data_IF_214720310387
#
_entry.id   IF_214720310387
#
_cell.length_a   1.000
_cell.length_b   1.000
_cell.length_c   1.000
_cell.angle_alpha   90.00
_cell.angle_beta   90.00
_cell.angle_gamma   90.00
#
_symmetry.space_group_name_H-M   'P 1'
#
loop_
_entity.id
_entity.type
_entity.pdbx_description
1 polymer ?
#
# COMPACT_ATOMS: atom_id res chain seq x y z
N UNK A 1 -8.01 -32.99 -1.34
CA UNK A 1 -8.76 -31.63 -1.14
C UNK A 1 -8.58 -30.63 -1.54
N UNK A 2 -7.64 -31.41 -2.78
CA UNK A 2 -6.60 -30.78 -3.83
C UNK A 2 -7.25 -29.64 -5.24
N UNK A 3 -8.85 -29.78 -5.58
CA UNK A 3 -9.04 -29.46 -6.45
C UNK A 3 -10.32 -28.38 -6.67
N UNK A 4 -10.50 -27.60 -6.01
CA UNK A 4 -11.02 -26.38 -5.49
C UNK A 4 -10.27 -24.86 -5.81
N UNK A 5 -8.94 -25.37 -6.15
CA UNK A 5 -8.14 -23.58 -6.38
C UNK A 5 -7.78 -23.28 -7.53
N UNK A 6 -8.27 -23.98 -8.60
CA UNK A 6 -8.06 -23.96 -9.91
C UNK A 6 -9.08 -22.95 -10.68
N UNK A 7 -10.32 -22.67 -9.61
CA UNK A 7 -10.93 -21.67 -10.81
C UNK A 7 -11.38 -20.48 -10.03
N UNK A 8 -10.62 -20.39 -8.97
CA UNK A 8 -10.82 -18.38 -8.32
C UNK A 8 -9.75 -17.75 -9.08
N UNK A 9 -10.57 -16.62 -10.23
CA UNK A 9 -9.41 -15.94 -10.86
C UNK A 9 -7.99 -15.65 -10.11
N UNK A 10 -7.18 -16.44 -10.86
CA UNK A 10 -5.74 -16.19 -10.19
C UNK A 10 -5.29 -15.06 -10.78
N UNK A 11 -5.23 -13.67 -10.10
CA UNK A 11 -3.93 -12.84 -10.37
C UNK A 11 -3.22 -12.84 -9.53
N UNK A 12 -2.58 -14.17 -9.86
CA UNK A 12 -1.36 -14.47 -9.10
C UNK A 12 -0.04 -13.17 -9.26
N UNK A 13 -0.46 -12.05 -8.52
CA UNK A 13 -0.16 -11.21 -8.09
C UNK A 13 1.09 -11.04 -7.03
N UNK A 14 2.15 -11.81 -7.67
CA UNK A 14 3.29 -11.48 -5.96
C UNK A 14 4.18 -10.44 -6.37
N UNK A 15 4.22 -9.81 -5.05
CA UNK A 15 4.71 -8.40 -4.53
C UNK A 15 6.51 -9.02 -4.49
N UNK A 16 7.54 -8.43 -5.19
CA UNK A 16 8.58 -7.75 -4.54
C UNK A 16 8.65 -7.05 -3.14
N UNK A 17 8.80 -8.11 -2.01
CA UNK A 17 8.42 -7.90 -0.76
C UNK A 17 7.04 -7.17 -0.18
N UNK A 18 6.58 -7.86 0.55
CA UNK A 18 5.27 -7.24 1.22
C UNK A 18 5.77 -5.80 2.74
N UNK A 19 6.98 -6.35 2.81
CA UNK A 19 7.85 -5.53 4.02
C UNK A 19 8.48 -4.62 3.14
N UNK A 20 8.64 -3.41 4.29
CA UNK A 20 9.45 -2.31 3.44
C UNK A 20 10.94 -2.82 2.94
N UNK A 21 11.77 -3.93 3.41
CA UNK A 21 13.09 -4.51 2.61
C UNK A 21 13.21 -6.33 3.57
N UNK A 22 14.15 -6.29 2.79
CA UNK A 22 13.93 -7.94 3.43
C UNK A 22 14.68 -8.10 4.56
N UNK A 23 14.26 -9.47 4.68
CA UNK A 23 14.33 -10.10 6.66
C UNK A 23 14.75 -10.75 6.44
N UNK A 24 16.83 -11.10 7.20
CA UNK A 24 17.06 -12.58 7.62
C UNK A 24 16.09 -13.46 7.56
N UNK A 25 15.93 -14.78 6.62
CA UNK A 25 16.02 -15.93 7.44
C UNK A 25 17.01 -16.95 7.84
N UNK A 26 16.45 -17.24 9.02
CA UNK A 26 17.36 -18.30 9.86
C UNK A 26 16.75 -20.04 9.94
N UNK A 27 16.12 -19.73 8.85
CA UNK A 27 15.23 -21.41 8.84
C UNK A 27 13.81 -21.63 9.58
N UNK A 28 13.73 -21.06 10.42
CA UNK A 28 12.54 -21.05 11.26
C UNK A 28 11.53 -20.18 10.57
N UNK A 29 9.89 -20.37 10.79
CA UNK A 29 8.90 -19.74 10.32
C UNK A 29 9.25 -18.35 11.10
N UNK A 30 9.77 -17.95 11.53
CA UNK A 30 9.38 -16.30 12.18
C UNK A 30 9.55 -14.92 11.51
N UNK A 31 8.55 -14.45 11.08
CA UNK A 31 8.34 -13.40 10.34
C UNK A 31 9.04 -11.68 11.00
N UNK A 32 9.65 -12.07 11.99
CA UNK A 32 10.27 -10.49 12.65
C UNK A 32 11.64 -11.08 13.49
N UNK A 33 12.52 -12.09 12.59
CA UNK A 33 13.57 -12.16 13.32
C UNK A 33 14.37 -10.70 14.19
N UNK A 34 14.70 -11.32 15.40
CA UNK A 34 15.46 -10.10 16.21
C UNK A 34 16.52 -10.57 16.60
N UNK A 35 17.90 -9.93 17.42
CA UNK A 35 19.00 -9.94 17.89
C UNK A 35 18.55 -10.67 19.08
N UNK A 36 19.69 -10.66 19.98
CA UNK A 36 19.64 -10.59 21.38
C UNK A 36 19.47 -9.27 21.81
N UNK A 37 19.19 -8.26 21.32
CA UNK A 37 18.98 -6.96 22.20
C UNK A 37 17.75 -6.90 21.67
N UNK A 38 16.72 -7.67 20.97
CA UNK A 38 15.08 -7.46 19.98
C UNK A 38 15.15 -6.50 19.13
N UNK A 39 16.46 -5.97 18.85
CA UNK A 39 16.64 -5.67 17.00
C UNK A 39 16.15 -6.07 15.78
N UNK A 40 15.58 -5.87 15.06
CA UNK A 40 14.95 -6.67 13.68
C UNK A 40 16.17 -6.88 12.90
N UNK A 41 16.65 -8.39 12.88
CA UNK A 41 17.35 -9.04 12.14
C UNK A 41 17.26 -8.57 10.14
N UNK A 42 17.54 -7.51 9.40
CA UNK A 42 17.57 -7.66 8.03
C UNK A 42 18.73 -8.63 7.00
N UNK A 43 18.07 -8.69 5.88
CA UNK A 43 18.67 -9.22 4.69
C UNK A 43 19.55 -8.45 3.94
N UNK A 44 21.13 -8.84 3.64
CA UNK A 44 21.73 -8.08 2.67
C UNK A 44 21.08 -8.37 1.21
N UNK A 45 20.05 -8.97 1.11
CA UNK A 45 19.65 -9.69 -0.25
C UNK A 45 19.29 -8.78 -1.02
N UNK A 46 19.62 -8.10 -1.92
CA UNK A 46 18.40 -7.36 -3.27
C UNK A 46 17.77 -7.54 -3.55
N UNK A 47 16.92 -6.68 -3.60
CA UNK A 47 15.36 -7.07 -4.28
C UNK A 47 15.63 -7.15 -5.83
N UNK A 48 16.62 -6.23 -5.98
CA UNK A 48 16.65 -7.01 -7.89
C UNK A 48 16.71 -8.49 -8.07
N UNK A 49 18.00 -8.88 -6.89
CA UNK A 49 18.09 -10.44 -7.16
C UNK A 49 16.82 -10.85 -7.12
N UNK A 50 15.59 -10.24 -6.16
CA UNK A 50 14.82 -11.18 -5.28
C UNK A 50 13.32 -10.76 -6.86
N UNK A 51 13.66 -9.93 -7.42
CA UNK A 51 13.13 -9.62 -8.51
C UNK A 51 13.39 -10.53 -9.84
N UNK A 52 14.77 -10.54 -10.05
CA UNK A 52 15.10 -11.77 -11.08
C UNK A 52 14.66 -13.61 -10.98
N UNK A 53 14.25 -13.66 -9.46
CA UNK A 53 13.49 -15.04 -9.07
C UNK A 53 11.85 -14.58 -9.38
N UNK A 54 11.11 -13.72 -8.99
CA UNK A 54 9.83 -13.44 -9.26
C UNK A 54 9.80 -13.56 -11.39
N UNK A 55 10.95 -13.25 -11.90
CA UNK A 55 10.39 -13.17 -13.09
C UNK A 55 10.85 -14.82 -14.00
N UNK A 56 12.07 -15.24 -13.05
CA UNK A 56 11.66 -16.93 -13.19
C UNK A 56 10.07 -17.44 -13.17
N UNK A 57 9.73 -16.69 -11.58
CA UNK A 57 8.29 -17.51 -11.31
C UNK A 57 7.29 -17.38 -12.44
N UNK A 58 7.50 -15.84 -13.33
CA UNK A 58 6.39 -15.94 -14.28
C UNK A 58 6.83 -17.00 -15.67
N UNK A 59 8.05 -16.77 -16.07
CA UNK A 59 8.56 -18.14 -17.14
C UNK A 59 8.25 -19.67 -16.80
N UNK A 60 8.47 -20.08 -15.71
CA UNK A 60 7.78 -21.01 -14.78
C UNK A 60 6.42 -21.21 -14.86
N UNK A 61 5.36 -20.48 -15.13
CA UNK A 61 3.96 -20.63 -15.33
C UNK A 61 3.61 -20.35 -14.28
N UNK A 62 4.18 -20.10 -12.92
CA UNK A 62 3.84 -20.14 -11.27
C UNK A 62 2.68 -18.85 -11.47
N UNK A 63 3.09 -17.61 -11.71
CA UNK A 63 2.54 -16.40 -11.80
C UNK A 63 2.08 -16.11 -13.22
N UNK A 64 1.22 -14.79 -13.37
CA UNK A 64 0.55 -14.51 -14.18
C UNK A 64 1.26 -13.18 -14.43
N UNK A 65 1.24 -12.68 -13.53
CA UNK A 65 1.96 -10.91 -13.20
C UNK A 65 2.84 -10.60 -11.99
N UNK A 66 3.97 -10.04 -12.18
CA UNK A 66 4.79 -9.75 -10.69
C UNK A 66 4.46 -8.19 -10.66
N UNK A 67 4.50 -7.42 -9.23
CA UNK A 67 4.37 -6.24 -9.07
C UNK A 67 5.61 -5.87 -7.67
N UNK A 68 5.17 -4.66 -6.84
CA UNK A 68 6.10 -3.58 -6.53
C UNK A 68 5.11 -3.89 -5.19
N UNK A 69 5.74 -3.82 -3.65
CA UNK A 69 4.42 -3.10 -2.52
C UNK A 69 5.75 -2.25 -1.91
N UNK A 70 5.58 -1.25 -1.70
CA UNK A 70 6.16 -0.49 -0.45
C UNK A 70 7.72 0.09 -1.50
N UNK A 71 7.33 0.13 -2.23
CA UNK A 71 8.59 0.54 -3.37
C UNK A 71 8.03 2.43 -3.44
N UNK A 72 9.65 2.84 -3.30
CA UNK A 72 9.44 4.67 -4.05
C UNK A 72 10.13 4.63 -5.34
N UNK A 73 10.03 5.46 -6.08
CA UNK A 73 9.89 6.00 -7.26
C UNK A 73 11.34 5.78 -7.73
N UNK A 74 12.42 5.90 -7.17
CA UNK A 74 14.00 5.16 -7.14
C UNK A 74 14.33 4.02 -7.58
N UNK A 75 13.41 3.36 -6.44
CA UNK A 75 13.81 1.61 -6.25
C UNK A 75 12.83 1.00 -7.64
N UNK A 76 11.59 1.67 -7.77
CA UNK A 76 10.69 1.14 -9.33
C UNK A 76 11.61 1.22 -10.31
N UNK A 77 12.83 2.63 -10.64
CA UNK A 77 12.97 2.81 -11.67
C UNK A 77 14.33 1.76 -11.67
N UNK A 78 15.01 1.85 -10.86
CA UNK A 78 16.01 0.25 -10.81
C UNK A 78 15.63 -0.90 -10.88
N UNK A 79 14.56 -0.97 -10.25
CA UNK A 79 13.59 -2.85 -11.03
C UNK A 79 13.43 -2.81 -12.51
N UNK A 80 13.29 -1.26 -13.10
CA UNK A 80 12.33 -1.07 -14.52
C UNK A 80 13.87 -1.61 -15.41
N UNK A 81 15.27 -0.72 -14.81
CA UNK A 81 16.12 -1.19 -15.65
C UNK A 81 16.70 -2.03 -15.45
N UNK A 82 16.67 -2.83 -14.86
CA UNK A 82 17.75 -4.14 -14.34
C UNK A 82 16.71 -5.56 -14.56
N UNK A 83 15.21 -5.20 -14.86
CA UNK A 83 14.70 -6.06 -14.99
C UNK A 83 14.34 -6.51 -16.47
N UNK A 84 13.76 -7.56 -17.08
CA UNK A 84 13.27 -7.80 -17.84
C UNK A 84 11.95 -8.28 -18.31
N UNK A 85 10.99 -7.63 -17.28
CA UNK A 85 9.67 -8.12 -17.22
C UNK A 85 9.42 -6.74 -16.45
N UNK A 86 8.53 -5.89 -17.15
CA UNK A 86 8.16 -4.06 -16.13
C UNK A 86 7.10 -4.82 -15.21
N UNK A 87 7.35 -4.27 -13.81
CA UNK A 87 6.17 -4.58 -12.49
C UNK A 87 4.72 -3.94 -13.24
N UNK A 88 3.71 -4.95 -13.24
CA UNK A 88 2.50 -4.44 -13.74
C UNK A 88 1.81 -3.65 -12.34
N UNK A 89 2.27 -3.91 -10.88
CA UNK A 89 1.37 -3.51 -10.42
C UNK A 89 2.54 -2.76 -8.77
N UNK A 90 1.71 -1.52 -8.64
CA UNK A 90 2.92 -1.07 -7.31
C UNK A 90 1.41 -0.62 -6.02
N UNK A 91 1.81 -1.78 -5.08
CA UNK A 91 1.07 -1.51 -4.20
C UNK A 91 1.52 -0.85 -2.85
N UNK A 92 0.58 0.31 -2.33
CA UNK A 92 1.18 1.48 -1.55
C UNK A 92 0.08 2.06 -0.87
N UNK A 93 0.61 2.47 0.55
CA UNK A 93 -0.54 3.33 1.07
C UNK A 93 -1.10 3.99 0.61
N UNK A 94 -2.35 4.36 0.26
CA UNK A 94 -2.62 6.19 -0.33
C UNK A 94 -4.20 6.11 0.32
N UNK A 95 -4.32 7.32 0.67
CA UNK A 95 -5.63 7.73 1.43
C UNK A 95 -5.40 9.58 1.23
N UNK A 96 -6.33 10.28 1.88
CA UNK A 96 -6.84 11.61 1.88
C UNK A 96 -5.56 12.36 2.48
N UNK A 97 -5.25 11.44 3.57
CA UNK A 97 -3.80 12.04 4.28
C UNK A 97 -2.61 11.72 3.46
N UNK A 98 -2.26 11.25 2.88
CA UNK A 98 -0.92 10.67 1.78
C UNK A 98 -1.39 10.41 0.35
N UNK A 99 -1.78 11.11 -0.36
CA UNK A 99 -2.09 11.03 -1.55
C UNK A 99 -1.65 10.70 -2.45
N UNK A 100 -0.05 10.54 -1.79
CA UNK A 100 0.60 10.06 -3.59
C UNK A 100 0.47 10.43 -4.38
N UNK A 101 0.51 11.44 -4.83
CA UNK A 101 0.12 12.47 -6.18
C UNK A 101 1.57 11.86 -6.99
N UNK A 102 3.09 12.23 -6.45
CA UNK A 102 3.98 12.20 -7.11
C UNK A 102 3.92 10.84 -7.73
N UNK A 103 4.02 9.77 -6.86
CA UNK A 103 4.46 9.03 -6.99
C UNK A 103 3.58 7.50 -7.67
N UNK A 104 1.90 8.19 -7.82
CA UNK A 104 0.92 7.71 -8.76
C UNK A 104 0.93 8.47 -9.75
N UNK A 105 1.21 9.36 -10.24
CA UNK A 105 1.78 10.15 -11.50
C UNK A 105 3.26 9.23 -12.24
N UNK A 106 3.70 9.17 -11.13
CA UNK A 106 4.80 8.47 -11.92
C UNK A 106 5.15 7.31 -12.54
N UNK A 107 4.22 6.33 -11.24
CA UNK A 107 3.69 4.49 -11.69
C UNK A 107 3.07 5.09 -13.12
N UNK A 108 1.49 5.79 -13.16
CA UNK A 108 0.95 5.84 -14.52
C UNK A 108 1.84 5.87 -15.59
N UNK A 109 2.72 7.16 -15.71
CA UNK A 109 3.38 7.29 -16.82
C UNK A 109 3.86 6.49 -17.08
N UNK A 110 4.43 4.70 -16.78
CA UNK A 110 5.16 4.22 -16.85
C UNK A 110 3.95 3.07 -16.97
N UNK A 111 2.94 2.73 -17.04
CA UNK A 111 1.70 2.01 -17.55
C UNK A 111 2.02 0.91 -16.29
N UNK A 112 2.36 1.59 -14.67
CA UNK A 112 2.45 0.59 -13.60
C UNK A 112 0.97 1.00 -12.62
N UNK A 113 0.37 0.02 -12.64
CA UNK A 113 -1.22 0.53 -11.95
C UNK A 113 -1.18 0.43 -10.74
N UNK A 114 -1.41 1.17 -9.83
CA UNK A 114 -1.32 1.54 -8.53
C UNK A 114 -2.42 0.83 -7.88
N UNK A 115 -2.17 0.10 -6.64
CA UNK A 115 -3.54 -0.50 -5.83
C UNK A 115 -3.15 0.30 -4.38
N UNK A 116 -4.12 0.96 -3.35
CA UNK A 116 -3.90 1.47 -2.37
C UNK A 116 -4.65 0.45 -1.40
N UNK A 117 -3.33 -0.01 -0.68
CA UNK A 117 -4.06 -0.45 0.84
C UNK A 117 -4.62 0.62 1.27
N UNK A 118 -4.91 0.38 2.87
CA UNK A 118 -5.32 1.05 4.13
C UNK A 118 -6.12 2.30 3.51
N UNK A 119 -6.98 2.08 2.62
CA UNK A 119 -7.93 3.28 2.04
C UNK A 119 -8.14 4.48 3.39
N UNK A 120 -8.78 3.89 4.64
CA UNK A 120 -9.18 4.48 5.08
C UNK A 120 -8.32 4.74 6.58
N UNK A 121 -7.58 5.06 6.63
CA UNK A 121 -5.89 4.82 7.66
C UNK A 121 -6.25 3.77 8.68
N UNK A 122 -6.65 3.06 8.14
CA UNK A 122 -6.88 1.25 9.08
C UNK A 122 -6.86 1.63 10.35
N UNK A 123 -7.81 2.31 10.78
CA UNK A 123 -8.68 2.36 12.27
C UNK A 123 -8.21 1.10 13.38
N UNK A 124 -8.32 -0.32 13.29
CA UNK A 124 -8.53 -0.66 13.55
C UNK A 124 -7.13 -1.43 13.59
N UNK A 125 -5.96 -0.87 13.48
CA UNK A 125 -4.72 -1.16 13.26
C UNK A 125 -4.06 -1.23 14.93
N UNK A 126 -3.26 -2.32 15.47
CA UNK A 126 -3.01 -2.54 16.87
C UNK A 126 -2.36 -1.96 17.63
N UNK A 127 -1.54 -0.45 16.87
CA UNK A 127 -0.83 0.15 17.44
C UNK A 127 -1.14 1.63 17.59
N UNK A 128 -2.46 1.59 16.78
CA UNK A 128 -3.59 3.25 16.70
C UNK A 128 -3.23 3.90 18.33
N UNK A 129 -3.03 5.40 18.14
CA UNK A 129 -3.25 6.31 19.37
C UNK A 129 -4.05 6.67 19.48
N UNK A 130 -4.99 7.44 20.72
CA UNK A 130 -6.21 8.29 20.62
C UNK A 130 -5.69 9.21 20.22
N UNK A 131 -4.49 9.69 20.16
CA UNK A 131 -4.41 11.29 19.85
C UNK A 131 -4.40 11.41 17.73
N UNK A 132 -4.53 10.18 17.50
CA UNK A 132 -4.28 10.21 16.09
C UNK A 132 -5.81 10.76 15.34
N UNK A 133 -5.31 11.36 14.05
CA UNK A 133 -6.77 11.71 13.64
C UNK A 133 -7.79 9.95 12.53
N UNK A 134 -8.49 10.67 12.89
CA UNK A 134 -9.64 9.78 12.32
C UNK A 134 -9.70 10.25 11.09
N UNK A 135 -9.56 9.55 10.00
CA UNK A 135 -9.87 9.96 8.57
C UNK A 135 -11.47 9.95 8.15
N UNK A 136 -12.01 9.05 8.38
CA UNK A 136 -13.17 8.88 8.27
C UNK A 136 -14.33 9.63 9.05
N UNK A 137 -14.22 10.36 9.92
CA UNK A 137 -14.15 11.43 10.56
C UNK A 137 -14.43 12.91 10.38
N UNK A 138 -13.54 12.94 9.46
CA UNK A 138 -12.68 14.37 8.90
C UNK A 138 -13.89 15.38 8.63
N UNK A 139 -14.44 16.14 9.29
CA UNK A 139 -15.55 17.47 8.96
C UNK A 139 -15.88 17.49 7.44
N UNK A 140 -14.74 17.56 6.68
CA UNK A 140 -14.84 18.32 5.17
C UNK A 140 -15.54 16.99 4.70
N UNK A 141 -14.89 15.31 4.76
CA UNK A 141 -14.99 14.41 4.43
C UNK A 141 -16.72 14.26 5.00
N UNK A 142 -17.14 14.55 5.66
CA UNK A 142 -18.65 14.12 6.23
C UNK A 142 -19.47 15.00 5.63
N UNK A 143 -19.00 15.76 5.61
CA UNK A 143 -19.78 17.18 4.88
C UNK A 143 -19.86 16.50 3.05
N UNK A 144 -19.27 16.33 2.56
CA UNK A 144 -18.81 15.99 1.10
C UNK A 144 -19.64 14.32 0.55
N UNK A 145 -19.60 13.35 1.98
CA UNK A 145 -20.42 12.49 2.30
C UNK A 145 -21.89 12.74 2.01
N UNK A 146 -22.17 13.65 3.29
CA UNK A 146 -23.74 14.29 3.12
C UNK A 146 -24.19 14.90 1.40
N UNK A 147 -23.28 15.65 0.90
CA UNK A 147 -23.85 16.15 -0.40
C UNK A 147 -23.91 14.59 -0.91
N UNK A 148 -23.34 13.15 -1.20
CA UNK A 148 -23.59 12.60 -2.02
C UNK A 148 -25.10 11.65 -1.69
N UNK A 149 -25.04 11.65 -0.27
CA UNK A 149 -25.95 10.55 0.34
C UNK A 149 -25.05 9.28 0.70
N UNK A 150 -24.02 9.54 0.70
CA UNK A 150 -22.99 8.20 0.72
C UNK A 150 -22.27 8.17 2.01
N UNK A 151 -21.07 6.86 2.76
CA UNK A 151 -20.74 7.25 3.93
C UNK A 151 -19.06 7.95 3.38
N UNK A 152 -18.49 8.07 4.22
CA UNK A 152 -16.65 8.51 4.12
C UNK A 152 -16.30 7.68 3.43
N UNK A 153 -16.37 6.30 3.65
CA UNK A 153 -16.01 5.24 3.10
C UNK A 153 -15.92 5.22 2.04
N UNK A 154 -17.75 5.43 1.37
CA UNK A 154 -17.56 5.12 -0.55
C UNK A 154 -17.11 6.69 -0.74
N UNK A 155 -16.85 7.71 0.32
CA UNK A 155 -16.47 8.51 -0.82
C UNK A 155 -14.80 8.56 -0.88
N UNK A 156 -13.71 8.06 0.00
CA UNK A 156 -12.94 7.89 -0.31
C UNK A 156 -12.60 6.67 -1.39
N UNK A 157 -13.29 5.83 -1.64
CA UNK A 157 -13.19 4.54 -2.33
C UNK A 157 -13.33 5.36 -3.69
N UNK A 158 -14.42 6.32 -4.24
CA UNK A 158 -14.85 6.93 -4.91
C UNK A 158 -13.76 7.83 -5.33
N UNK A 159 -13.15 8.67 -4.64
CA UNK A 159 -12.01 9.22 -5.06
C UNK A 159 -10.90 8.63 -5.56
N UNK A 160 -10.14 7.49 -5.07
CA UNK A 160 -9.16 6.91 -5.28
C UNK A 160 -9.56 6.18 -7.03
N UNK A 161 -10.83 5.59 -7.18
CA UNK A 161 -10.96 4.77 -8.50
C UNK A 161 -11.16 6.11 -9.43
N UNK A 162 -11.42 7.45 -9.03
CA UNK A 162 -11.64 8.30 -10.08
C UNK A 162 -9.74 8.85 -10.17
N UNK A 163 -9.02 8.48 -9.85
CA UNK A 163 -7.66 8.84 -9.63
C UNK A 163 -7.11 7.31 -10.50
N UNK A 164 -7.54 6.97 -11.30
CA UNK A 164 -7.05 5.35 -11.95
C UNK A 164 -6.22 5.14 -10.85
N UNK A 165 -7.25 4.47 -9.69
CA UNK A 165 -6.42 3.83 -8.36
C UNK A 165 -6.97 2.25 -8.19
N UNK A 166 -6.48 1.48 -8.01
CA UNK A 166 -7.11 0.09 -7.65
C UNK A 166 -7.25 0.32 -6.01
N UNK A 167 -8.22 -0.13 -5.26
CA UNK A 167 -8.53 -0.03 -3.69
C UNK A 167 -8.62 -1.04 -3.20
N UNK A 168 -8.26 -1.51 -2.13
CA UNK A 168 -8.15 -2.62 -1.37
C UNK A 168 -8.64 -2.84 -0.02
N UNK A 169 -10.28 -2.48 0.14
CA UNK A 169 -10.49 -2.20 1.53
C UNK A 169 -10.51 -3.37 2.46
N UNK A 170 -10.13 -3.74 3.68
CA UNK A 170 -10.58 -4.26 4.50
C UNK A 170 -11.47 -4.46 5.50
N UNK A 171 -12.41 -5.40 5.27
CA UNK A 171 -13.75 -5.74 6.69
C UNK A 171 -13.91 -7.04 6.53
N UNK A 172 -14.50 -7.61 8.09
CA UNK A 172 -14.80 -8.70 8.22
C UNK A 172 -16.64 -8.31 8.38
N UNK A 173 -16.91 -7.15 8.71
CA UNK A 173 -18.43 -6.95 8.00
C UNK A 173 -19.16 -7.25 7.15
N UNK A 174 -20.51 -7.96 6.89
CA UNK A 174 -20.83 -8.02 5.70
C UNK A 174 -21.25 -6.58 5.43
N UNK A 175 -22.34 -5.85 6.19
CA UNK A 175 -22.69 -4.56 5.84
C UNK A 175 -21.87 -3.74 5.18
N UNK A 176 -20.67 -3.36 5.74
CA UNK A 176 -19.67 -2.62 5.58
C UNK A 176 -18.57 -3.25 3.97
N UNK A 177 -18.50 -4.32 3.59
CA UNK A 177 -18.37 -5.04 2.53
C UNK A 177 -19.38 -4.90 1.50
N UNK A 178 -20.65 -4.84 1.20
CA UNK A 178 -21.54 -4.41 0.43
C UNK A 178 -21.40 -2.97 0.30
N UNK A 179 -21.43 -2.01 1.08
CA UNK A 179 -21.14 -0.54 1.61
C UNK A 179 -19.97 -0.17 0.64
N UNK A 180 -19.07 -1.07 0.60
CA UNK A 180 -17.49 -0.64 -0.13
C UNK A 180 -17.35 -0.56 -1.85
N UNK A 181 -18.22 -1.66 -1.76
CA UNK A 181 -18.51 -2.13 -3.53
C UNK A 181 -19.93 -1.10 -3.83
N UNK A 182 -20.75 -0.84 -3.13
CA UNK A 182 -21.24 0.34 -3.97
C UNK A 182 -21.07 1.78 -3.85
N UNK A 183 -20.42 1.80 -4.94
CA UNK A 183 -19.46 3.30 -5.05
C UNK A 183 -19.73 3.48 -6.89
N UNK A 184 -20.51 3.27 -7.46
CA UNK A 184 -20.27 2.67 -8.78
C UNK A 184 -21.14 3.69 -9.38
N UNK A 185 -22.76 3.97 -8.81
CA UNK A 185 -23.74 4.79 -8.67
C UNK A 185 -23.53 6.72 -8.94
N UNK A 186 -22.46 7.06 -8.38
CA UNK A 186 -22.42 8.43 -7.63
C UNK A 186 -20.90 9.08 -8.90
N UNK A 187 -20.45 10.05 -8.64
CA UNK A 187 -19.39 10.62 -9.39
C UNK A 187 -18.85 11.96 -8.53
N UNK A 188 -18.10 12.46 -8.01
CA UNK A 188 -17.54 13.57 -7.13
C UNK A 188 -16.56 14.27 -8.53
N UNK A 189 -17.62 15.62 -8.03
CA UNK A 189 -17.49 16.45 -9.06
C UNK A 189 -15.94 16.93 -8.90
N UNK A 190 -14.74 17.64 -10.04
CA UNK A 190 -13.36 18.13 -10.19
C UNK A 190 -13.07 19.24 -8.57
N UNK A 191 -14.29 19.97 -8.15
CA UNK A 191 -14.43 20.68 -6.89
C UNK A 191 -14.33 19.68 -5.33
N UNK A 192 -15.09 18.87 -5.92
CA UNK A 192 -14.74 17.77 -4.22
C UNK A 192 -13.67 16.45 -4.37
N UNK A 193 -12.96 16.50 -5.56
CA UNK A 193 -11.78 15.59 -5.99
C UNK A 193 -10.96 16.35 -5.56
N UNK A 194 -10.73 17.52 -5.66
CA UNK A 194 -9.81 18.94 -4.99
C UNK A 194 -9.56 18.92 -3.65
N UNK A 195 -11.05 19.16 -2.91
CA UNK A 195 -10.82 19.23 -1.77
C UNK A 195 -10.31 18.15 -0.54
N UNK A 196 -10.82 16.59 -1.64
CA UNK A 196 -10.35 15.58 -0.71
C UNK A 196 -9.00 15.70 -1.08
N UNK A 197 -8.51 15.76 -2.41
CA UNK A 197 -6.93 15.62 -1.91
C UNK A 197 -6.01 16.95 -1.21
N UNK A 198 -6.75 18.19 -1.32
CA UNK A 198 -5.89 19.14 -0.19
C UNK A 198 -5.69 18.46 1.07
N UNK A 199 -6.70 17.80 1.62
CA UNK A 199 -6.49 17.02 2.59
C UNK A 199 -4.64 16.45 3.28
N UNK A 200 -4.17 15.99 2.26
CA UNK A 200 -2.81 15.66 2.02
C UNK A 200 -1.95 16.29 2.96
N UNK A 201 -1.69 15.69 4.03
CA UNK A 201 -0.28 16.21 4.73
C UNK A 201 0.76 15.21 5.32
N UNK A 202 0.98 14.06 4.37
CA UNK A 202 2.04 13.20 4.42
C UNK A 202 1.83 12.40 5.80
N UNK A 203 0.85 12.06 5.91
CA UNK A 203 0.39 11.10 7.19
C UNK A 203 0.24 9.86 6.71
N UNK A 204 1.45 9.02 7.72
CA UNK A 204 1.33 7.80 7.19
C UNK A 204 1.13 6.76 8.36
N UNK A 205 -0.03 6.31 8.15
CA UNK A 205 -0.80 5.19 9.73
C UNK A 205 0.13 3.87 9.18
N UNK A 206 0.36 3.51 7.84
CA UNK A 206 1.26 1.69 7.96
C UNK A 206 2.89 2.20 8.31
N UNK A 207 3.14 2.86 9.07
CA UNK A 207 5.40 3.06 9.70
C UNK A 207 5.18 2.56 11.35
N UNK A 208 6.54 2.09 11.24
CA UNK A 208 6.41 1.48 12.91
C UNK A 208 7.59 2.98 13.08
N UNK A 209 7.34 3.60 14.34
CA UNK A 209 8.01 4.43 14.86
C UNK A 209 8.34 3.47 16.18
N UNK A 210 9.48 4.24 16.66
CA UNK A 210 10.33 4.43 17.67
C UNK A 210 10.67 5.99 18.34
N UNK A 211 10.55 5.65 19.39
CA UNK A 211 11.18 6.91 20.41
C UNK A 211 12.75 7.11 20.46
N UNK A 212 13.70 7.61 20.06
CA UNK A 212 14.67 7.87 20.05
C UNK A 212 14.99 9.06 20.38
N UNK A 213 15.66 9.82 22.11
CA UNK A 213 16.12 10.99 22.24
C UNK A 213 14.45 11.85 22.62
N UNK A 214 13.48 11.42 22.39
CA UNK A 214 12.46 12.10 22.26
C UNK A 214 11.61 12.48 21.12
N UNK A 215 12.32 12.16 20.04
CA UNK A 215 11.96 11.89 18.70
C UNK A 215 11.02 10.61 18.22
N UNK A 216 10.20 10.98 17.71
CA UNK A 216 9.73 9.64 17.05
C UNK A 216 10.71 9.58 15.66
N UNK A 217 11.10 8.38 15.19
CA UNK A 217 11.65 8.21 14.25
C UNK A 217 11.00 6.88 13.60
N UNK A 218 11.52 6.45 12.34
CA UNK A 218 10.99 5.10 11.77
C UNK A 218 12.02 3.92 12.31
N UNK A 219 11.36 2.67 12.70
CA UNK A 219 11.83 1.99 13.20
C UNK A 219 13.39 1.29 12.39
N UNK A 220 12.62 0.82 11.08
CA UNK A 220 13.35 0.82 10.13
C UNK A 220 14.20 1.27 9.33
N UNK A 221 14.36 2.73 9.70
CA UNK A 221 14.91 3.32 9.27
C UNK A 221 16.89 3.52 8.57
N UNK A 222 17.24 2.36 9.47
CA UNK A 222 18.57 1.99 8.76
C UNK A 222 18.39 0.64 8.26
N UNK A 223 17.10 0.06 8.14
CA UNK A 223 17.42 -1.20 7.23
C UNK A 223 17.68 -0.68 5.68
N UNK A 224 18.53 -1.68 4.83
CA UNK A 224 19.22 -1.77 3.64
C UNK A 224 17.76 -1.31 2.82
N UNK A 225 17.54 -0.03 1.68
CA UNK A 225 16.50 0.04 1.46
C UNK A 225 15.14 0.39 1.59
N UNK A 226 15.50 1.09 2.80
CA UNK A 226 14.07 1.56 3.52
C UNK A 226 13.35 2.47 2.50
N UNK A 227 12.27 2.39 1.88
CA UNK A 227 11.29 2.96 0.51
C UNK A 227 10.89 4.84 1.76
N UNK A 228 10.91 4.78 2.74
CA UNK A 228 10.73 6.18 3.02
C UNK A 228 10.99 7.32 3.62
N UNK A 229 12.81 6.72 3.17
CA UNK A 229 13.49 8.27 3.83
C UNK A 229 13.68 8.66 2.15
N UNK A 230 13.26 8.57 1.35
CA UNK A 230 13.47 9.33 -0.07
C UNK A 230 11.62 10.04 -0.49
N UNK A 231 11.89 10.84 -1.36
CA UNK A 231 10.97 11.47 -1.51
C UNK A 231 9.72 11.53 -1.92
N UNK A 232 9.44 10.07 -2.59
CA UNK A 232 8.02 10.01 -3.26
C UNK A 232 8.53 8.35 -4.09
#
# INVERSE_FOLDING_TARGET
MTLIYDYIVRVHLVFCSYYQFCRQHDGNDELMPTDDKGNLVYSNTSYLETWKALEKAVDDGLVKAIGLSNFNSRQIDDVIRNGRIKPSVLQVEVHPYLSQEKLVKFCQERDIVVTAYSPFGSPDRPWATPDEPILLEDPQLLDIAKKYKKSSAQVIIRWLIQRNIVVVPKSANPARIRENFNVWDFTLSEDDMAVISSFNRDYRFIAFYKTVNGKQEFRDKEAPNFPFAEEF
#
